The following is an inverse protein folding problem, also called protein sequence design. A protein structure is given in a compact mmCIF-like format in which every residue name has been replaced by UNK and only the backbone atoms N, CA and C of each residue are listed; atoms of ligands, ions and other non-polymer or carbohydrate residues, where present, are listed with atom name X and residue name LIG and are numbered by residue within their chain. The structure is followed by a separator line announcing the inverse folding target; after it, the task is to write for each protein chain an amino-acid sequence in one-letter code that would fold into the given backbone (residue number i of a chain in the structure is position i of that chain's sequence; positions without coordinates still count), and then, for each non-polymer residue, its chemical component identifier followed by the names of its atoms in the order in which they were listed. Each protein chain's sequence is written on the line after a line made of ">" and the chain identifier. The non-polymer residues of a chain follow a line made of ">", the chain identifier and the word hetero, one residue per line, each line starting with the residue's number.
data_IF_664053063594
#
_entry.id   IF_664053063594
#
_cell.length_a   1.000
_cell.length_b   1.000
_cell.length_c   1.000
_cell.angle_alpha   90.00
_cell.angle_beta   90.00
_cell.angle_gamma   90.00
#
_symmetry.space_group_name_H-M   'P 1'
#
loop_
_entity.id
_entity.type
_entity.pdbx_description
1 polymer ?
#
# COMPACT_ATOMS: atom_id res chain seq x y z
N UNK A 1 3.72 -15.43 32.34
CA UNK A 1 2.81 -14.02 31.96
C UNK A 1 3.57 -13.17 31.15
N UNK A 2 5.01 -12.84 31.22
CA UNK A 2 5.42 -12.00 30.49
C UNK A 2 5.51 -12.19 28.92
N UNK A 3 5.70 -13.10 28.64
CA UNK A 3 5.83 -13.73 26.73
C UNK A 3 4.17 -13.12 26.71
N UNK A 4 3.19 -13.55 27.23
CA UNK A 4 1.97 -13.24 26.39
C UNK A 4 1.68 -11.88 26.31
N UNK A 5 2.19 -10.71 27.57
CA UNK A 5 2.38 -9.64 27.30
C UNK A 5 3.00 -8.90 25.66
N UNK A 6 3.67 -9.49 25.49
CA UNK A 6 4.95 -9.22 24.61
C UNK A 6 3.95 -9.42 23.19
N UNK A 7 4.08 -10.16 23.13
CA UNK A 7 2.52 -10.24 21.70
C UNK A 7 2.21 -9.53 21.37
N UNK A 8 1.05 -8.76 21.99
CA UNK A 8 0.20 -7.79 21.76
C UNK A 8 1.09 -6.55 21.43
N UNK A 9 1.57 -6.22 22.02
CA UNK A 9 2.61 -4.82 22.30
C UNK A 9 3.48 -5.21 20.82
N UNK A 10 3.81 -6.01 20.53
CA UNK A 10 4.66 -6.44 19.24
C UNK A 10 3.80 -6.15 18.16
N UNK A 11 2.27 -6.78 18.08
CA UNK A 11 1.58 -6.92 17.02
C UNK A 11 1.39 -5.22 16.81
N UNK A 12 0.96 -4.53 17.27
CA UNK A 12 0.60 -3.18 17.54
C UNK A 12 1.82 -2.50 17.21
N UNK A 13 2.57 -2.70 17.43
CA UNK A 13 4.22 -1.97 16.97
C UNK A 13 4.03 -1.66 15.47
N UNK A 14 4.08 -3.36 14.88
CA UNK A 14 4.51 -3.61 13.69
C UNK A 14 3.45 -2.97 13.09
N UNK A 15 1.84 -3.22 13.37
CA UNK A 15 0.73 -2.30 12.45
C UNK A 15 1.18 -1.10 12.34
N UNK A 16 1.60 -0.17 13.48
CA UNK A 16 1.71 1.16 13.18
C UNK A 16 2.61 1.56 12.53
N UNK A 17 3.86 0.58 12.14
CA UNK A 17 4.87 0.93 11.54
C UNK A 17 4.31 0.90 9.89
N UNK A 18 3.67 -0.32 9.78
CA UNK A 18 2.95 0.14 8.02
C UNK A 18 2.57 0.30 7.56
N UNK A 19 3.14 1.24 6.77
CA UNK A 19 2.72 2.33 5.71
C UNK A 19 2.11 1.48 4.69
N UNK A 20 0.81 1.67 4.14
CA UNK A 20 0.12 0.82 2.83
C UNK A 20 1.11 1.84 1.73
N UNK A 21 1.45 0.70 0.95
CA UNK A 21 2.26 1.45 -0.46
C UNK A 21 0.99 1.17 -1.65
N UNK A 22 0.76 2.02 -2.10
CA UNK A 22 -0.44 2.50 -2.98
C UNK A 22 0.14 2.86 -4.46
N UNK A 23 -0.35 2.29 -5.55
CA UNK A 23 0.23 2.93 -6.66
C UNK A 23 -0.81 3.96 -7.64
N UNK A 24 -0.83 4.91 -8.59
CA UNK A 24 -1.53 5.54 -9.54
C UNK A 24 -0.71 5.23 -10.97
N UNK A 25 -1.73 4.68 -11.44
CA UNK A 25 -1.44 4.57 -12.93
C UNK A 25 -1.80 6.06 -14.03
N UNK A 26 -0.80 6.76 -14.28
CA UNK A 26 -0.75 7.45 -15.42
C UNK A 26 -0.70 7.40 -16.78
N UNK A 27 -1.41 7.85 -17.52
CA UNK A 27 -0.84 8.12 -19.50
C UNK A 27 -0.27 9.44 -19.62
N UNK A 28 0.33 9.07 -20.70
CA UNK A 28 1.24 9.87 -21.34
C UNK A 28 1.20 9.77 -22.24
N UNK A 29 0.53 10.65 -23.50
CA UNK A 29 0.36 10.25 -24.85
C UNK A 29 1.24 11.02 -25.87
N UNK A 30 1.74 11.79 -25.43
CA UNK A 30 2.89 12.32 -26.12
C UNK A 30 3.72 13.98 -25.44
N UNK A 31 5.06 13.79 -25.69
CA UNK A 31 6.39 14.33 -24.67
C UNK A 31 5.83 15.65 -24.19
N UNK A 32 5.03 16.47 -24.55
CA UNK A 32 4.46 17.57 -23.85
C UNK A 32 2.25 17.54 -23.54
N UNK A 33 2.42 16.00 -23.78
CA UNK A 33 0.71 15.81 -23.12
C UNK A 33 1.09 16.41 -21.46
N UNK A 34 0.01 16.24 -20.72
CA UNK A 34 -0.46 16.21 -19.03
C UNK A 34 -0.40 14.64 -19.08
N UNK A 35 0.24 14.37 -17.86
CA UNK A 35 -0.30 12.78 -17.06
C UNK A 35 -1.60 13.40 -17.14
N UNK A 36 -2.53 11.61 -17.66
CA UNK A 36 -3.79 11.52 -17.33
C UNK A 36 -3.63 10.31 -16.96
N UNK A 37 -4.79 10.70 -15.65
CA UNK A 37 -4.52 9.03 -14.44
C UNK A 37 -6.09 8.46 -15.08
N UNK A 38 -5.42 6.94 -15.34
CA UNK A 38 -6.11 5.89 -16.11
C UNK A 38 -6.27 4.66 -15.58
N UNK A 39 -7.51 4.19 -14.74
CA UNK A 39 -7.67 2.55 -14.92
C UNK A 39 -7.26 1.22 -15.67
N UNK A 40 -7.44 1.77 -16.67
CA UNK A 40 -6.86 0.84 -17.40
C UNK A 40 -5.80 0.47 -18.06
N UNK A 41 -5.34 -0.86 -18.18
CA UNK A 41 -4.24 -1.72 -17.96
C UNK A 41 -3.11 -1.06 -19.37
N UNK A 42 -1.52 -0.77 -18.61
CA UNK A 42 -0.92 -0.34 -20.07
C UNK A 42 -1.23 -1.01 -21.10
N UNK A 43 -0.97 -0.55 -22.43
CA UNK A 43 -0.73 -1.63 -23.91
C UNK A 43 0.49 -2.63 -23.52
N UNK A 44 0.83 -3.99 -23.76
CA UNK A 44 1.51 -4.16 -24.16
C UNK A 44 2.97 -4.18 -24.91
N UNK A 45 2.23 -3.01 -25.77
CA UNK A 45 3.51 -2.20 -26.33
C UNK A 45 4.21 -0.85 -25.81
N UNK A 46 3.52 -0.35 -24.86
CA UNK A 46 3.95 0.73 -24.44
C UNK A 46 5.03 0.81 -23.75
N UNK A 47 5.57 1.87 -23.55
CA UNK A 47 6.66 2.25 -22.69
C UNK A 47 6.28 1.88 -21.48
N UNK A 48 6.89 1.26 -20.34
CA UNK A 48 6.41 1.59 -18.54
C UNK A 48 7.65 1.91 -17.81
N UNK A 49 7.27 2.98 -16.61
CA UNK A 49 8.53 3.45 -16.52
C UNK A 49 7.41 3.78 -14.96
N UNK A 50 8.24 3.34 -13.46
CA UNK A 50 7.63 3.52 -12.22
C UNK A 50 9.00 3.93 -11.91
N UNK A 51 8.18 5.35 -10.80
CA UNK A 51 9.14 5.95 -9.94
C UNK A 51 7.99 6.13 -8.53
N UNK A 52 8.75 6.53 -7.59
CA UNK A 52 8.10 6.75 -5.90
C UNK A 52 7.70 8.66 -5.86
N UNK A 53 6.94 8.42 -5.02
CA UNK A 53 7.01 10.24 -4.81
C UNK A 53 6.06 10.59 -3.51
N UNK A 54 6.41 11.96 -3.34
CA UNK A 54 5.25 11.77 -1.51
C UNK A 54 4.26 12.85 -2.06
N UNK A 55 3.01 12.63 -1.66
CA UNK A 55 2.19 13.45 -1.67
C UNK A 55 2.43 14.75 -0.87
N UNK A 56 1.77 15.62 -1.10
CA UNK A 56 1.89 17.12 0.07
C UNK A 56 1.73 16.91 0.80
N UNK A 57 1.25 15.67 2.24
CA UNK A 57 0.94 15.56 3.47
C UNK A 57 2.14 14.25 3.59
N UNK A 58 3.17 14.13 2.66
CA UNK A 58 4.51 13.38 3.43
C UNK A 58 4.31 12.15 2.83
N UNK A 59 3.16 11.50 2.25
CA UNK A 59 2.61 9.64 1.67
C UNK A 59 3.51 9.42 0.53
N UNK A 60 4.57 8.27 0.69
CA UNK A 60 4.98 7.68 -0.40
C UNK A 60 3.89 7.00 -1.07
N UNK A 61 3.81 7.31 -2.62
CA UNK A 61 3.21 6.78 -3.35
C UNK A 61 3.85 6.47 -4.62
N UNK A 62 3.63 5.20 -5.33
CA UNK A 62 4.00 4.84 -6.59
C UNK A 62 3.04 5.42 -7.50
N UNK A 63 4.10 5.52 -8.61
CA UNK A 63 3.60 6.22 -10.01
C UNK A 63 4.03 4.76 -10.64
N UNK A 64 3.00 4.90 -11.52
CA UNK A 64 3.07 3.84 -12.72
C UNK A 64 2.91 4.55 -13.86
N UNK A 65 3.90 5.18 -15.01
CA UNK A 65 3.65 5.82 -16.09
C UNK A 65 3.26 5.21 -17.39
N UNK A 66 2.36 4.74 -17.77
CA UNK A 66 2.10 4.27 -19.49
C UNK A 66 2.45 5.35 -20.39
N UNK A 67 3.68 5.23 -20.98
CA UNK A 67 4.07 5.93 -22.54
C UNK A 67 3.58 5.17 -23.82
N UNK A 68 2.49 5.73 -23.93
CA UNK A 68 1.65 5.31 -25.10
C UNK A 68 2.67 5.40 -26.76
N UNK A 69 2.58 4.59 -27.04
CA UNK A 69 3.47 4.32 -28.85
C UNK A 69 2.69 5.12 -29.32
N UNK A 70 3.00 5.38 -30.62
CA UNK A 70 2.24 5.42 -31.82
C UNK A 70 3.43 4.74 -33.21
N UNK A 71 2.27 5.20 -34.33
CA UNK A 71 3.25 4.39 -35.41
C UNK A 71 4.18 5.68 -36.03
N UNK A 72 4.94 4.65 -36.29
CA UNK A 72 6.47 6.04 -37.20
C UNK A 72 6.81 5.06 -38.67
N UNK A 73 7.17 5.93 -39.51
CA UNK A 73 7.62 5.95 -40.48
C UNK A 73 6.72 5.04 -41.43
N UNK A 74 7.11 4.25 -42.40
CA UNK A 74 6.29 3.74 -43.68
C UNK A 74 5.63 2.20 -43.23
N UNK A 75 6.82 1.56 -42.58
CA UNK A 75 5.80 0.50 -41.53
C UNK A 75 5.32 0.56 -40.61
N UNK A 76 5.10 1.63 -39.83
CA UNK A 76 3.75 1.60 -38.58
C UNK A 76 4.69 1.41 -38.03
N UNK A 77 6.07 1.15 -37.32
CA UNK A 77 6.44 0.82 -36.31
C UNK A 77 5.95 1.32 -34.98
N UNK A 78 5.58 0.80 -33.91
CA UNK A 78 5.20 1.35 -32.43
C UNK A 78 6.63 1.89 -31.67
N UNK A 79 6.63 3.04 -31.74
CA UNK A 79 7.47 3.27 -30.61
C UNK A 79 7.20 4.73 -29.51
N UNK A 80 7.77 5.18 -28.93
CA UNK A 80 7.24 5.48 -27.96
C UNK A 80 7.86 6.96 -28.11
N UNK A 81 6.88 8.02 -28.58
CA UNK A 81 7.41 9.56 -28.38
C UNK A 81 7.64 10.32 -27.34
N UNK A 82 9.48 10.47 -27.45
CA UNK A 82 10.17 11.19 -26.12
C UNK A 82 10.41 12.70 -26.55
N UNK A 83 10.41 13.32 -27.55
CA UNK A 83 10.54 14.23 -28.52
C UNK A 83 9.51 14.89 -29.25
N UNK A 84 9.67 16.13 -29.62
CA UNK A 84 8.94 17.24 -30.23
C UNK A 84 9.62 18.16 -30.83
N UNK A 85 10.36 18.45 -32.28
CA UNK A 85 11.47 19.75 -32.04
C UNK A 85 10.49 20.80 -33.03
N UNK A 86 11.60 21.96 -33.08
CA UNK A 86 11.38 23.16 -33.28
C UNK A 86 9.77 23.08 -35.15
N UNK A 87 10.54 22.08 -35.62
CA UNK A 87 9.41 22.09 -36.72
C UNK A 87 7.65 21.29 -36.67
N UNK A 88 8.23 20.39 -35.12
CA UNK A 88 6.93 19.85 -35.03
C UNK A 88 6.86 18.45 -35.14
N UNK A 89 8.41 17.91 -35.83
CA UNK A 89 9.21 16.34 -36.08
C UNK A 89 8.14 15.82 -34.38
N UNK A 90 7.67 14.67 -34.47
CA UNK A 90 7.54 13.82 -33.42
C UNK A 90 8.65 13.15 -33.32
N UNK A 91 9.90 12.68 -32.40
CA UNK A 91 10.95 11.50 -32.37
C UNK A 91 10.53 10.24 -31.68
N UNK A 92 10.61 9.21 -32.00
CA UNK A 92 10.25 8.05 -31.65
C UNK A 92 11.28 7.52 -31.57
N UNK A 93 11.15 6.66 -30.67
CA UNK A 93 12.26 5.48 -29.98
C UNK A 93 11.98 4.02 -29.53
N UNK A 94 12.46 3.50 -29.33
CA UNK A 94 12.18 1.94 -28.41
C UNK A 94 12.36 1.87 -26.98
N UNK A 95 11.22 1.56 -26.62
CA UNK A 95 10.88 1.30 -24.76
C UNK A 95 12.31 1.31 -23.86
N UNK A 96 13.08 0.19 -24.48
CA UNK A 96 14.33 0.52 -24.16
C UNK A 96 15.97 1.01 -24.25
N UNK A 97 15.46 1.80 -24.97
CA UNK A 97 16.29 2.91 -25.95
C UNK A 97 17.04 3.94 -24.83
N UNK A 98 17.90 4.65 -24.54
CA UNK A 98 18.73 5.31 -24.04
C UNK A 98 18.38 6.82 -23.83
N UNK A 99 17.62 7.15 -25.23
CA UNK A 99 16.30 8.26 -25.78
C UNK A 99 15.23 8.20 -24.59
N UNK A 100 14.66 7.25 -24.75
CA UNK A 100 13.71 7.00 -23.74
C UNK A 100 13.54 6.95 -22.06
N UNK A 101 14.42 6.06 -21.96
CA UNK A 101 15.40 6.07 -20.64
C UNK A 101 15.90 7.42 -20.42
N UNK A 102 16.18 8.34 -20.94
CA UNK A 102 16.69 9.97 -20.73
C UNK A 102 15.28 10.87 -20.22
N UNK A 103 14.19 10.65 -21.52
CA UNK A 103 12.72 11.26 -21.54
C UNK A 103 11.84 10.93 -19.89
N UNK A 104 11.35 9.54 -19.56
CA UNK A 104 11.53 9.27 -18.64
C UNK A 104 11.89 9.78 -16.93
N UNK A 105 13.19 9.84 -17.01
CA UNK A 105 13.98 10.63 -15.73
C UNK A 105 13.52 11.97 -15.93
N UNK A 106 13.12 12.78 -17.09
CA UNK A 106 12.91 14.34 -17.20
C UNK A 106 11.29 14.03 -17.04
N UNK A 107 10.36 13.06 -17.33
CA UNK A 107 8.60 13.20 -17.22
C UNK A 107 8.59 12.80 -15.35
N UNK A 108 9.68 12.04 -14.78
CA UNK A 108 9.71 12.36 -12.94
C UNK A 108 9.97 13.48 -12.72
N UNK A 109 10.69 14.18 -13.04
CA UNK A 109 11.62 15.49 -12.42
C UNK A 109 10.12 16.39 -12.77
N UNK A 110 9.35 16.12 -14.45
CA UNK A 110 8.92 17.45 -14.41
C UNK A 110 7.50 16.90 -13.56
N UNK A 111 6.67 15.75 -12.86
CA UNK A 111 5.68 15.43 -12.60
C UNK A 111 5.76 16.09 -11.29
N UNK A 112 4.21 16.88 -11.44
CA UNK A 112 3.58 17.40 -10.35
C UNK A 112 2.55 16.44 -9.94
N UNK A 113 2.94 16.30 -8.77
CA UNK A 113 1.23 15.52 -8.21
C UNK A 113 -0.14 16.35 -8.48
N UNK A 114 -1.09 15.80 -9.24
CA UNK A 114 -2.36 16.74 -9.31
C UNK A 114 -2.97 16.88 -7.54
N UNK A 115 -3.66 18.07 -7.57
CA UNK A 115 -4.19 18.09 -6.07
C UNK A 115 -5.40 17.19 -5.86
N UNK A 116 -6.13 16.93 -6.82
CA UNK A 116 -6.87 15.93 -6.45
C UNK A 116 -6.96 14.52 -6.38
N UNK A 117 -5.76 13.97 -7.20
CA UNK A 117 -5.12 12.68 -6.86
C UNK A 117 -4.20 12.97 -5.67
N UNK A 118 -3.76 13.37 -5.69
CA UNK A 118 -3.01 13.67 -3.89
C UNK A 118 -4.22 13.71 -3.15
N UNK A 119 -5.40 14.19 -3.05
CA UNK A 119 -5.97 14.26 -1.74
C UNK A 119 -7.04 12.95 -1.89
N UNK A 120 -7.22 11.97 -3.35
CA UNK A 120 -7.39 10.60 -3.53
C UNK A 120 -6.50 9.32 -2.37
N UNK A 121 -5.17 9.85 -3.22
CA UNK A 121 -4.52 8.97 -2.72
C UNK A 121 -4.32 9.08 -0.92
N UNK A 122 -4.39 10.43 -0.61
CA UNK A 122 -4.20 10.21 1.34
C UNK A 122 -5.84 9.62 1.78
N UNK A 123 -6.35 10.04 1.28
CA UNK A 123 -7.67 9.14 1.54
C UNK A 123 -7.69 8.03 1.84
N UNK A 124 -6.88 7.23 0.72
CA UNK A 124 -7.11 5.67 0.31
C UNK A 124 -5.80 4.90 1.32
N UNK A 125 -4.92 5.96 1.13
CA UNK A 125 -3.73 5.07 2.39
C UNK A 125 -4.12 5.11 4.14
N UNK A 126 -5.08 6.36 4.42
CA UNK A 126 -5.71 6.66 5.94
C UNK A 126 -6.80 5.48 5.83
N UNK A 127 -7.32 5.15 4.75
CA UNK A 127 -8.79 4.25 4.83
C UNK A 127 -7.94 2.30 4.85
N UNK A 128 -6.88 2.34 4.18
CA UNK A 128 -6.69 1.03 4.42
C UNK A 128 -5.93 1.11 5.55
N UNK A 129 -5.16 2.24 6.34
CA UNK A 129 -4.15 2.16 7.38
C UNK A 129 -5.41 1.83 8.33
N UNK A 130 -6.43 2.63 8.44
CA UNK A 130 -7.65 2.15 9.20
C UNK A 130 -8.09 0.90 9.17
N UNK A 131 -8.36 0.00 8.15
CA UNK A 131 -9.14 -1.27 7.96
C UNK A 131 -7.96 -2.13 8.08
N UNK A 132 -6.23 -1.85 8.00
CA UNK A 132 -5.22 -2.72 8.73
C UNK A 132 -5.30 -2.84 10.20
N UNK A 133 -5.81 -1.64 10.80
CA UNK A 133 -5.86 -1.65 12.19
C UNK A 133 -7.14 -2.51 12.42
N UNK A 134 -8.23 -2.28 12.34
CA UNK A 134 -9.08 -2.89 12.92
C UNK A 134 -9.40 -4.20 12.37
N UNK A 135 -8.45 -4.32 11.56
CA UNK A 135 -8.40 -6.28 11.34
C UNK A 135 -7.11 -6.59 12.26
N UNK A 136 -6.18 -5.76 12.49
CA UNK A 136 -5.38 -6.50 13.59
C UNK A 136 -6.09 -6.31 14.82
N UNK A 137 -6.93 -5.46 15.48
CA UNK A 137 -7.42 -5.51 16.50
C UNK A 137 -8.42 -6.50 16.49
N UNK A 138 -8.97 -6.72 15.52
CA UNK A 138 -10.18 -7.71 15.65
C UNK A 138 -9.09 -9.34 15.86
N UNK A 139 -8.25 -9.59 15.21
CA UNK A 139 -7.48 -10.99 15.21
C UNK A 139 -7.01 -10.82 16.73
N UNK A 140 -6.02 -9.77 17.12
CA UNK A 140 -5.63 -9.91 18.68
C UNK A 140 -7.11 -10.03 19.43
N UNK A 141 -8.08 -9.50 19.61
CA UNK A 141 -9.39 -9.81 20.10
C UNK A 141 -9.89 -11.37 20.28
N UNK A 142 -9.59 -11.46 18.90
CA UNK A 142 -9.97 -13.48 18.83
C UNK A 142 -8.62 -13.96 19.83
N UNK A 143 -7.44 -13.82 19.56
CA UNK A 143 -6.63 -14.66 19.84
C UNK A 143 -6.74 -14.29 21.89
N UNK A 144 -6.90 -13.33 21.83
CA UNK A 144 -7.00 -12.97 23.37
C UNK A 144 -7.88 -13.73 23.92
N UNK A 145 -9.28 -13.78 23.15
CA UNK A 145 -10.57 -14.58 24.37
C UNK A 145 -10.39 -15.62 23.61
N UNK A 146 -9.62 -16.22 22.59
CA UNK A 146 -9.53 -18.30 22.74
C UNK A 146 -8.07 -18.27 23.71
N UNK A 147 -7.59 -17.77 24.13
CA UNK A 147 -6.11 -17.80 25.04
C UNK A 147 -6.86 -17.73 26.58
N UNK A 148 -7.44 -16.83 26.76
CA UNK A 148 -8.94 -16.78 27.88
C UNK A 148 -9.63 -18.14 28.19
N UNK A 149 -10.33 -18.27 27.19
CA UNK A 149 -10.92 -19.63 27.36
C UNK A 149 -10.13 -20.58 27.75
N UNK A 150 -9.15 -20.85 26.86
CA UNK A 150 -7.66 -21.89 27.13
C UNK A 150 -7.33 -21.85 28.52
N UNK A 151 -7.24 -20.90 28.85
CA UNK A 151 -6.75 -20.36 30.72
C UNK A 151 -7.45 -21.10 31.55
N UNK A 152 -8.95 -20.48 31.09
CA UNK A 152 -9.83 -20.84 32.33
C UNK A 152 -10.31 -22.00 32.33
N UNK A 153 -10.63 -23.28 31.26
CA UNK A 153 -10.51 -24.23 31.03
C UNK A 153 -9.57 -25.20 31.96
N UNK A 154 -8.27 -24.81 31.85
CA UNK A 154 -7.25 -25.68 32.53
C UNK A 154 -7.25 -25.49 33.82
N UNK A 155 -7.64 -24.10 34.61
CA UNK A 155 -8.17 -23.86 35.54
C UNK A 155 -8.83 -24.43 36.22
N UNK A 156 -9.98 -25.01 35.64
CA UNK A 156 -11.23 -25.52 36.16
C UNK A 156 -10.72 -27.34 36.33
N UNK A 157 -9.83 -27.60 35.24
CA UNK A 157 -9.79 -29.16 35.82
C UNK A 157 -8.51 -29.17 36.31
N UNK A 158 -7.44 -28.41 36.91
CA UNK A 158 -6.73 -28.37 37.95
C UNK A 158 -6.85 -27.99 38.93
N UNK A 159 -8.42 -27.06 39.23
CA UNK A 159 -9.15 -27.34 40.51
C UNK A 159 -10.18 -28.28 40.33
N UNK A 160 -10.43 -29.11 39.78
CA UNK A 160 -11.16 -30.09 40.08
C UNK A 160 -10.72 -31.35 40.24
N UNK A 161 -9.10 -31.88 39.91
CA UNK A 161 -8.20 -32.66 40.30
C UNK A 161 -7.30 -32.26 41.82
N UNK A 162 -7.52 -30.76 42.01
CA UNK A 162 -6.99 -30.34 43.54
C UNK A 162 -7.86 -30.48 44.23
N UNK A 163 -8.81 -31.31 44.13
CA UNK A 163 -9.83 -31.37 45.40
C UNK A 163 -10.52 -30.34 46.26
N UNK A 164 -10.20 -28.79 45.96
CA UNK A 164 -10.62 -28.09 46.73
C UNK A 164 -12.28 -27.89 47.01
N UNK A 165 -13.26 -27.85 47.82
CA UNK A 165 -14.29 -27.80 47.82
C UNK A 165 -14.63 -26.40 47.93
N UNK A 166 -15.81 -26.31 46.77
CA UNK A 166 -16.53 -25.19 46.53
C UNK A 166 -17.04 -24.42 48.23
N UNK A 167 -16.43 -23.78 49.06
CA UNK A 167 -17.92 -23.50 50.10
C UNK A 167 -16.73 -22.58 51.48
N UNK A 168 -15.81 -22.53 51.48
CA UNK A 168 -15.02 -21.78 52.79
C UNK A 168 -14.43 -20.44 52.70
N UNK A 169 -15.40 -19.65 52.19
CA UNK A 169 -15.03 -18.43 52.58
C UNK A 169 -16.21 -17.63 53.04
N UNK A 170 -16.78 -18.35 54.55
CA UNK A 170 -17.77 -17.63 54.94
C UNK A 170 -16.55 -17.24 56.17
N UNK A 171 -16.88 -15.74 56.40
CA UNK A 171 -15.80 -15.43 57.44
C UNK A 171 -17.16 -15.94 58.71
N UNK A 172 -16.49 -17.04 59.50
CA UNK A 172 -17.14 -17.12 60.84
C UNK A 172 -17.20 -16.12 61.83
N UNK A 173 -18.67 -15.47 62.23
CA UNK A 173 -19.02 -14.57 62.68
C UNK A 173 -19.31 -15.25 64.17
N UNK A 174 -18.15 -15.28 64.76
CA UNK A 174 -18.28 -15.51 66.83
C UNK A 174 -19.60 -14.65 66.97
N UNK A 175 -20.37 -14.79 67.76
CA UNK A 175 -21.59 -13.97 68.87
C UNK A 175 -20.88 -14.44 70.15
#
# INVERSE_FOLDING_TARGET
>A
MILAALVPIVVLIVTGKNDPYISIDYRVSSPNSPFVKSDEPCPTGAGRHYFSTKTPNGRTVGIDLCLLTMAFGKDSEQLVPYKIDQAGMVWGAASYSNEVDGYERELERRFAFPGSDAQWADNEISNRYRKNWLQSLGYLAVGLTAFWILVWCIGWVVRGFAGIPSGKDSRQSDA
#
